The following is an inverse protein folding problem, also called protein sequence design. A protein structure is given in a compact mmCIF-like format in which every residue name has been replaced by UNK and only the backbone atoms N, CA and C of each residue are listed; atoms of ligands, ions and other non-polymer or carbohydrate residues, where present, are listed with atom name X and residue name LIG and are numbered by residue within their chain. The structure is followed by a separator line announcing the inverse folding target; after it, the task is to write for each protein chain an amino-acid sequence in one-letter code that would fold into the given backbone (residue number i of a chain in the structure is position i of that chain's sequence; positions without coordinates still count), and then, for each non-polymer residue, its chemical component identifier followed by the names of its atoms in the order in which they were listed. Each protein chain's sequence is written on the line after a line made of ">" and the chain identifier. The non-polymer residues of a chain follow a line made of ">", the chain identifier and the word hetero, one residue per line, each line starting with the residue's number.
data_IF_538312768174
#
_entry.id   IF_538312768174
#
_cell.length_a   1.000
_cell.length_b   1.000
_cell.length_c   1.000
_cell.angle_alpha   90.00
_cell.angle_beta   90.00
_cell.angle_gamma   90.00
#
_symmetry.space_group_name_H-M   'P 1'
#
loop_
_entity.id
_entity.type
_entity.pdbx_description
1 polymer ?
#
# COMPACT_ATOMS: atom_id res chain seq x y z
N UNK A 1 -2.23 4.47 31.25
CA UNK A 1 -1.62 5.61 30.87
C UNK A 1 -1.77 5.87 28.73
N UNK A 2 -2.49 6.97 29.23
CA UNK A 2 -2.82 7.57 27.87
C UNK A 2 -1.58 7.88 26.75
N UNK A 3 -1.98 7.64 25.85
CA UNK A 3 -0.94 7.52 24.42
C UNK A 3 -0.93 9.18 24.28
N UNK A 4 0.28 9.88 24.00
CA UNK A 4 -0.17 11.38 24.06
C UNK A 4 -0.12 11.74 22.19
N UNK A 5 -1.03 12.99 22.00
CA UNK A 5 -1.56 13.08 20.53
C UNK A 5 -0.27 13.13 19.67
N UNK A 6 0.78 13.41 20.05
CA UNK A 6 1.80 13.22 19.28
C UNK A 6 2.07 11.96 18.34
N UNK A 7 1.99 10.88 20.13
CA UNK A 7 2.45 9.74 19.53
C UNK A 7 1.47 8.85 18.77
N UNK A 8 0.14 9.10 19.15
CA UNK A 8 -1.12 8.85 18.05
C UNK A 8 -0.66 9.03 16.72
N UNK A 9 -0.71 10.55 16.64
CA UNK A 9 0.19 11.25 14.86
C UNK A 9 1.38 10.82 14.47
N UNK A 10 1.98 9.95 15.46
CA UNK A 10 3.42 9.81 14.52
C UNK A 10 2.63 8.40 14.61
N UNK A 11 1.76 7.13 14.74
CA UNK A 11 1.29 6.29 14.32
C UNK A 11 0.53 6.26 13.21
N UNK A 12 -0.08 7.25 13.16
CA UNK A 12 -1.08 7.93 11.53
C UNK A 12 -0.33 8.38 10.77
N UNK A 13 1.21 8.74 11.51
CA UNK A 13 1.56 9.55 9.81
C UNK A 13 2.43 7.99 9.78
N UNK A 14 3.07 7.19 10.48
CA UNK A 14 3.93 6.00 10.00
C UNK A 14 3.12 4.90 10.04
N UNK A 15 1.76 4.96 9.91
CA UNK A 15 0.96 3.50 9.78
C UNK A 15 0.89 2.75 8.78
N UNK A 16 1.51 1.53 8.95
CA UNK A 16 1.44 1.10 7.63
C UNK A 16 0.23 0.07 7.37
N UNK A 17 -0.67 0.71 6.43
CA UNK A 17 -1.92 -0.10 6.27
C UNK A 17 -1.78 -1.63 6.78
N UNK A 18 -2.35 -2.80 7.25
CA UNK A 18 -2.55 -3.51 6.61
C UNK A 18 -3.97 -4.26 5.77
N UNK A 19 -3.69 -4.71 4.66
CA UNK A 19 -4.85 -4.94 4.00
C UNK A 19 -4.92 -6.43 3.72
N UNK A 20 -6.28 -6.81 4.52
CA UNK A 20 -6.76 -8.40 4.18
C UNK A 20 -7.15 -8.45 2.76
N UNK A 21 -6.72 -9.79 1.88
CA UNK A 21 -7.34 -10.16 0.89
C UNK A 21 -7.77 -10.96 0.89
N UNK A 22 -8.62 -10.46 -0.13
CA UNK A 22 -10.05 -11.19 -0.37
C UNK A 22 -10.13 -12.49 -0.57
N UNK A 23 -9.40 -12.45 -1.76
CA UNK A 23 -8.70 -13.58 -3.28
C UNK A 23 -7.53 -13.94 -2.46
N UNK A 24 -6.95 -14.64 -1.62
CA UNK A 24 -5.34 -14.74 -1.17
C UNK A 24 -4.96 -15.42 -2.46
N UNK A 25 -3.47 -15.43 -2.63
CA UNK A 25 -3.07 -15.47 -4.07
C UNK A 25 -1.61 -16.15 -3.09
N UNK A 26 -1.35 -17.92 -4.16
CA UNK A 26 -0.13 -18.58 -4.14
C UNK A 26 0.87 -17.58 -4.73
N UNK A 27 2.24 -17.14 -4.23
CA UNK A 27 3.23 -16.93 -4.58
C UNK A 27 3.91 -17.60 -5.13
N UNK A 28 4.91 -17.13 -6.17
CA UNK A 28 6.08 -18.58 -6.50
C UNK A 28 6.74 -18.91 -5.68
N UNK A 29 6.79 -18.17 -4.89
CA UNK A 29 7.87 -19.05 -2.71
C UNK A 29 7.43 -19.93 -2.53
N UNK A 30 5.85 -20.64 -2.85
CA UNK A 30 5.20 -21.35 -2.24
C UNK A 30 4.14 -20.94 -1.14
N UNK A 31 4.00 -19.80 -0.82
CA UNK A 31 3.43 -18.75 0.55
C UNK A 31 2.10 -18.51 -0.37
N UNK A 32 1.21 -19.00 1.08
CA UNK A 32 -0.24 -17.90 0.56
C UNK A 32 -0.56 -16.50 0.98
N UNK A 33 -0.11 -15.46 0.59
CA UNK A 33 -0.62 -13.96 0.35
C UNK A 33 -1.50 -13.53 1.04
N UNK A 34 -1.94 -13.63 2.00
CA UNK A 34 -3.13 -13.47 2.75
C UNK A 34 -3.59 -11.73 3.11
N UNK A 35 -2.25 -11.19 3.68
CA UNK A 35 -2.24 -10.23 3.91
C UNK A 35 -1.05 -9.39 3.53
N UNK A 36 -1.41 -7.95 3.03
CA UNK A 36 -0.32 -7.17 2.28
C UNK A 36 -0.20 -5.68 3.28
N UNK A 37 1.35 -5.69 3.83
CA UNK A 37 1.14 -4.52 4.56
C UNK A 37 1.39 -3.29 3.23
N UNK A 38 1.01 -2.23 3.49
CA UNK A 38 0.80 -0.72 2.36
C UNK A 38 1.91 0.04 3.72
N UNK A 39 3.06 0.30 3.20
CA UNK A 39 3.44 1.56 3.80
C UNK A 39 3.28 2.56 3.14
N UNK A 40 2.71 3.79 3.83
CA UNK A 40 3.12 4.90 2.95
C UNK A 40 4.38 5.69 2.23
N UNK A 41 3.37 6.19 1.26
CA UNK A 41 4.36 6.85 0.26
C UNK A 41 5.07 7.73 0.50
N UNK A 42 6.34 7.71 0.35
CA UNK A 42 7.58 8.77 0.36
C UNK A 42 7.99 9.35 -0.90
N UNK A 43 8.50 10.64 -0.71
CA UNK A 43 9.00 11.29 -2.09
C UNK A 43 10.27 10.51 -2.21
N UNK A 44 11.02 9.98 -1.92
CA UNK A 44 12.19 8.77 -2.37
C UNK A 44 11.61 7.79 -3.21
N UNK A 45 10.10 7.01 -3.28
CA UNK A 45 9.55 6.58 -3.94
C UNK A 45 9.48 7.02 -5.09
N UNK A 46 8.73 8.27 -5.41
CA UNK A 46 8.46 9.21 -6.51
C UNK A 46 9.15 9.10 -7.02
N UNK A 47 10.83 9.44 -6.42
CA UNK A 47 11.93 9.83 -7.36
C UNK A 47 12.39 8.53 -8.07
N UNK A 48 12.68 7.35 -6.36
CA UNK A 48 12.47 6.44 -7.54
C UNK A 48 12.09 5.82 -9.07
N UNK A 49 10.64 6.07 -8.91
CA UNK A 49 10.18 5.41 -10.24
C UNK A 49 9.85 6.38 -11.12
N UNK A 50 10.52 7.88 -10.58
CA UNK A 50 10.70 8.74 -12.14
C UNK A 50 11.50 8.96 -13.73
N UNK A 51 12.09 7.58 -13.71
CA UNK A 51 12.80 7.03 -14.59
C UNK A 51 11.60 6.65 -15.22
N UNK A 52 10.35 6.44 -15.34
CA UNK A 52 9.67 5.07 -16.03
C UNK A 52 8.55 6.32 -16.69
N UNK A 53 8.43 6.18 -18.20
CA UNK A 53 7.99 7.13 -18.89
C UNK A 53 6.35 6.43 -19.01
N UNK A 54 6.23 5.23 -19.13
CA UNK A 54 4.54 4.54 -18.70
C UNK A 54 4.08 4.89 -17.47
N UNK A 55 2.58 5.66 -17.55
CA UNK A 55 2.04 5.62 -16.52
C UNK A 55 1.36 4.27 -15.46
N UNK A 56 1.41 3.11 -16.16
CA UNK A 56 0.62 2.45 -15.44
C UNK A 56 1.64 1.65 -14.92
N UNK A 57 3.28 1.69 -15.60
CA UNK A 57 4.57 0.87 -14.71
C UNK A 57 4.65 1.51 -13.88
N UNK A 58 5.13 2.88 -13.71
CA UNK A 58 5.40 3.65 -12.74
C UNK A 58 4.17 3.65 -11.06
N UNK A 59 2.70 3.50 -11.46
CA UNK A 59 2.05 3.36 -10.59
C UNK A 59 2.14 1.71 -10.34
N UNK A 60 2.23 0.87 -10.99
CA UNK A 60 2.85 -0.34 -10.46
C UNK A 60 4.03 -0.49 -9.77
N UNK A 61 5.11 0.08 -10.15
CA UNK A 61 6.51 0.14 -9.14
C UNK A 61 6.50 0.90 -7.61
N UNK A 62 5.64 1.97 -7.59
CA UNK A 62 5.27 2.41 -6.40
C UNK A 62 4.16 1.58 -5.47
N UNK A 63 3.54 1.03 -6.01
CA UNK A 63 2.66 -0.09 -5.27
C UNK A 63 3.76 -1.33 -4.63
N UNK A 64 4.51 -1.47 -5.93
CA UNK A 64 5.67 -2.56 -5.41
C UNK A 64 6.42 -2.23 -4.32
N UNK A 65 6.81 -1.02 -4.13
CA UNK A 65 7.77 -0.66 -3.55
C UNK A 65 7.26 -0.31 -2.05
N UNK A 66 5.83 -0.03 -2.40
CA UNK A 66 5.49 0.54 -0.98
C UNK A 66 4.65 -0.80 0.03
N UNK A 67 4.25 -1.99 -0.54
CA UNK A 67 3.97 -3.04 -0.08
C UNK A 67 4.66 -4.31 0.10
N UNK A 68 5.86 -4.05 -0.51
CA UNK A 68 7.38 -4.81 -0.61
C UNK A 68 7.06 -6.17 -1.37
N UNK A 69 5.92 -6.18 -2.21
CA UNK A 69 5.62 -7.26 -3.07
C UNK A 69 6.48 -7.05 -4.22
N UNK A 70 7.17 -8.05 -5.60
CA UNK A 70 7.20 -7.84 -6.83
C UNK A 70 6.22 -8.02 -7.97
N UNK A 71 6.67 -6.87 -8.97
CA UNK A 71 5.22 -6.55 -9.74
C UNK A 71 4.66 -7.91 -10.11
N UNK A 72 5.48 -9.14 -10.29
CA UNK A 72 4.80 -10.56 -10.65
C UNK A 72 3.94 -10.96 -9.45
N UNK A 73 4.06 -10.76 -8.45
CA UNK A 73 3.43 -11.12 -7.37
C UNK A 73 1.82 -10.07 -7.40
N UNK A 74 1.86 -8.81 -7.84
CA UNK A 74 0.99 -7.95 -8.03
C UNK A 74 -0.15 -8.47 -8.83
N UNK A 75 0.44 -8.77 -10.17
CA UNK A 75 0.20 -9.29 -11.46
C UNK A 75 -0.99 -10.66 -11.06
N UNK A 76 -1.26 -11.20 -9.99
CA UNK A 76 -1.79 -12.41 -9.40
C UNK A 76 -2.93 -11.73 -8.81
N UNK A 77 -2.96 -10.35 -8.04
CA UNK A 77 -3.64 -9.84 -7.28
C UNK A 77 -5.18 -9.92 -8.02
N UNK A 78 -6.02 -10.01 -7.37
CA UNK A 78 -7.59 -9.56 -7.55
C UNK A 78 -7.90 -8.79 -8.07
N UNK A 79 -8.93 -8.15 -8.94
CA UNK A 79 -9.33 -6.57 -9.24
C UNK A 79 -9.86 -5.87 -7.70
N UNK A 80 -10.93 -6.65 -6.94
CA UNK A 80 -11.14 -6.13 -5.75
C UNK A 80 -10.20 -6.11 -4.66
N UNK A 81 -8.95 -7.03 -4.64
CA UNK A 81 -7.67 -6.68 -3.75
C UNK A 81 -6.67 -5.60 -4.28
N UNK A 82 -6.72 -5.52 -5.65
CA UNK A 82 -5.96 -4.47 -6.41
C UNK A 82 -6.97 -3.29 -5.70
N UNK A 83 -8.35 -3.06 -5.81
CA UNK A 83 -9.33 -2.02 -5.97
C UNK A 83 -8.62 -1.50 -4.19
N UNK A 84 -8.75 -2.96 -2.88
CA UNK A 84 -9.05 -2.29 -1.08
C UNK A 84 -7.53 -1.60 -1.19
N UNK A 85 -6.50 -2.04 -2.39
CA UNK A 85 -5.03 -1.30 -1.87
C UNK A 85 -5.48 0.25 -2.20
N UNK A 86 -6.10 0.60 -3.81
CA UNK A 86 -5.82 1.77 -4.34
C UNK A 86 -6.35 3.04 -3.31
N UNK A 87 -7.70 1.73 -2.75
CA UNK A 87 -8.34 2.86 -1.83
C UNK A 87 -7.51 3.18 -0.63
N UNK A 88 -6.68 2.69 0.04
CA UNK A 88 -5.46 3.31 0.95
C UNK A 88 -4.52 4.34 0.47
N UNK A 89 -4.12 4.39 -0.61
CA UNK A 89 -3.73 5.65 -1.48
C UNK A 89 -4.57 6.60 -1.28
N UNK A 90 -5.73 6.74 -1.87
CA UNK A 90 -6.73 7.94 -1.25
C UNK A 90 -6.44 8.95 -0.07
N UNK A 91 -6.51 10.01 0.10
CA UNK A 91 -6.04 10.51 1.37
C UNK A 91 -7.42 10.59 1.89
N UNK A 92 -7.27 10.16 3.32
CA UNK A 92 -8.54 9.81 3.59
C UNK A 92 -9.45 11.17 3.79
N UNK A 93 -10.75 11.63 3.03
CA UNK A 93 -11.43 12.97 3.41
C UNK A 93 -11.50 12.94 4.84
N UNK A 94 -10.93 14.46 4.96
CA UNK A 94 -11.28 14.74 5.88
C UNK A 94 -12.53 14.91 6.72
N UNK A 95 -12.66 13.60 7.36
CA UNK A 95 -13.54 13.50 8.49
C UNK A 95 -14.02 14.89 9.17
N UNK A 96 -15.14 15.35 8.17
CA UNK A 96 -15.76 16.81 8.92
C UNK A 96 -16.26 16.21 10.33
N UNK A 97 -15.69 16.75 11.63
CA UNK A 97 -15.94 16.74 13.09
C UNK A 97 -17.75 17.41 12.82
N UNK A 98 -18.66 16.68 12.88
CA UNK A 98 -19.91 17.39 13.21
C UNK A 98 -20.22 18.08 14.30
#
# INVERSE_FOLDING_TARGET
>A
MSKNEAQQVMEDLGADVVVKLKYPVRLPTGQLLDTVNVRRIRVGDLRAVAHIENEAEQGLAIVARITGLVPEDLDMLDLEDLNALQDTFRPAKPQKAA
#
